data_IF_908243865874
#
_entry.id   IF_908243865874
#
_cell.length_a   1.000
_cell.length_b   1.000
_cell.length_c   1.000
_cell.angle_alpha   90.00
_cell.angle_beta   90.00
_cell.angle_gamma   90.00
#
_symmetry.space_group_name_H-M   'P 1'
#
loop_
_entity.id
_entity.type
_entity.pdbx_description
1 polymer ?
#
# COMPACT_ATOMS: atom_id res chain seq x y z
N UNK A 1 32.62 -10.36 29.21
CA UNK A 1 32.86 -10.90 27.77
C UNK A 1 31.34 -10.41 26.99
N UNK A 2 32.34 -10.10 25.56
CA UNK A 2 31.72 -9.03 24.81
C UNK A 2 30.87 -9.33 23.99
N UNK A 3 29.81 -10.59 24.10
CA UNK A 3 29.21 -11.63 23.01
C UNK A 3 27.21 -11.83 23.18
N UNK A 4 26.88 -10.74 24.39
CA UNK A 4 25.54 -10.89 24.36
C UNK A 4 24.53 -9.41 24.21
N UNK A 5 25.54 -8.69 23.18
CA UNK A 5 24.26 -6.97 23.06
C UNK A 5 23.90 -7.15 21.82
N UNK A 6 24.14 -8.31 20.63
CA UNK A 6 23.41 -8.47 19.36
C UNK A 6 22.26 -8.89 19.47
N UNK A 7 21.79 -9.78 21.01
CA UNK A 7 20.21 -10.18 20.60
C UNK A 7 19.17 -9.35 21.06
N UNK A 8 19.38 -8.14 21.82
CA UNK A 8 17.87 -7.66 22.31
C UNK A 8 17.06 -7.05 21.52
N UNK A 9 17.20 -6.05 20.42
CA UNK A 9 16.22 -5.46 19.20
C UNK A 9 15.26 -6.15 18.76
N UNK A 10 15.70 -8.32 18.85
CA UNK A 10 14.87 -8.85 18.36
C UNK A 10 14.16 -9.64 18.99
N UNK A 11 14.20 -9.42 20.13
CA UNK A 11 13.43 -10.16 21.12
C UNK A 11 12.36 -9.13 21.46
N UNK A 12 12.47 -7.94 21.80
CA UNK A 12 12.14 -6.79 22.21
C UNK A 12 10.86 -6.42 21.37
N UNK A 13 11.08 -6.39 19.95
CA UNK A 13 9.76 -6.46 18.78
C UNK A 13 8.79 -7.86 18.42
N UNK A 14 9.26 -8.86 19.55
CA UNK A 14 8.40 -10.05 19.44
C UNK A 14 7.81 -9.75 20.79
N UNK A 15 8.34 -9.59 21.58
CA UNK A 15 7.37 -9.29 22.74
C UNK A 15 6.58 -7.99 22.39
N UNK A 16 6.48 -7.28 22.05
CA UNK A 16 5.84 -6.22 21.97
C UNK A 16 4.50 -6.27 20.85
N UNK A 17 4.96 -6.99 20.11
CA UNK A 17 3.43 -7.50 19.00
C UNK A 17 2.44 -8.58 19.99
N UNK A 18 3.44 -9.40 20.58
CA UNK A 18 2.11 -10.17 21.30
C UNK A 18 1.84 -9.36 22.42
N UNK A 19 2.14 -8.79 23.27
CA UNK A 19 1.37 -7.85 23.96
C UNK A 19 0.11 -7.08 23.31
N UNK A 20 0.60 -6.77 21.72
CA UNK A 20 -0.57 -5.78 21.70
C UNK A 20 -1.86 -6.44 21.24
N UNK A 21 -2.00 -7.93 20.71
CA UNK A 21 -2.71 -8.35 20.27
C UNK A 21 -4.04 -9.01 21.59
N UNK A 22 -3.25 -9.04 22.99
CA UNK A 22 -4.09 -9.34 24.06
C UNK A 22 -4.50 -8.38 24.80
N UNK A 23 -5.02 -6.73 23.86
CA UNK A 23 -5.95 -5.69 24.48
C UNK A 23 -5.90 -5.08 26.01
N UNK A 24 -4.94 -5.73 27.06
CA UNK A 24 -4.89 -5.34 28.16
C UNK A 24 -3.98 -4.07 28.55
N UNK A 25 -4.59 -3.56 29.82
CA UNK A 25 -4.49 -2.49 30.32
C UNK A 25 -3.03 -2.73 30.75
N UNK A 26 -2.17 -3.33 31.11
CA UNK A 26 -1.13 -4.11 31.39
C UNK A 26 -0.07 -3.04 30.61
N UNK A 27 -0.41 -2.87 29.14
CA UNK A 27 0.28 -2.09 27.86
C UNK A 27 0.40 -0.91 27.96
N UNK A 28 -0.50 -0.32 28.60
CA UNK A 28 -0.32 1.47 29.18
C UNK A 28 0.73 1.55 30.35
N UNK A 29 0.17 0.75 31.27
CA UNK A 29 1.15 0.77 32.69
C UNK A 29 3.06 0.30 32.21
N UNK A 30 3.12 -0.68 31.85
CA UNK A 30 3.92 -1.17 30.97
C UNK A 30 5.36 0.14 30.56
N UNK A 31 4.21 0.70 29.55
CA UNK A 31 4.68 1.70 28.89
C UNK A 31 4.95 3.35 29.77
N UNK A 32 4.26 3.48 30.64
CA UNK A 32 4.67 4.26 31.54
C UNK A 32 5.68 3.86 32.64
N UNK A 33 5.99 2.71 32.61
CA UNK A 33 7.14 2.53 33.73
C UNK A 33 8.50 2.40 33.32
N UNK A 34 8.61 1.78 31.70
CA UNK A 34 9.33 2.65 30.54
C UNK A 34 9.68 3.45 30.79
N UNK A 35 9.19 4.72 30.37
CA UNK A 35 9.34 6.21 30.26
C UNK A 35 9.90 6.36 31.24
N UNK A 36 9.69 6.14 32.63
CA UNK A 36 10.44 6.67 34.01
C UNK A 36 11.81 6.58 33.80
N UNK A 37 12.35 5.38 33.88
CA UNK A 37 13.62 5.38 33.97
C UNK A 37 14.63 5.80 32.90
N UNK A 38 14.48 6.27 31.80
CA UNK A 38 15.20 6.42 30.71
C UNK A 38 15.91 8.02 30.47
N UNK A 39 14.77 8.85 31.19
CA UNK A 39 14.68 9.99 31.06
C UNK A 39 14.57 10.42 29.52
N UNK A 40 13.39 10.14 28.93
CA UNK A 40 12.92 10.04 27.59
C UNK A 40 12.59 10.75 27.23
N UNK A 41 12.26 11.35 26.50
CA UNK A 41 11.52 12.57 25.79
C UNK A 41 10.12 12.32 25.30
N UNK A 42 9.00 12.73 25.56
CA UNK A 42 7.77 13.06 25.71
C UNK A 42 7.35 12.35 24.00
N UNK A 43 7.69 11.13 23.76
CA UNK A 43 6.62 10.64 22.28
C UNK A 43 5.62 11.60 22.16
N UNK A 44 5.81 12.94 21.58
CA UNK A 44 4.23 13.41 20.74
C UNK A 44 3.76 11.93 20.17
N UNK A 45 2.70 11.57 20.53
CA UNK A 45 1.31 10.58 19.79
C UNK A 45 1.66 10.88 18.60
N UNK A 46 2.04 10.16 17.51
CA UNK A 46 2.18 10.15 16.37
C UNK A 46 0.51 10.67 15.63
N UNK A 47 0.83 11.76 15.08
CA UNK A 47 -0.65 12.49 14.51
C UNK A 47 -1.01 11.64 13.92
N UNK A 48 -1.72 10.68 14.44
CA UNK A 48 -2.65 9.64 13.01
C UNK A 48 -2.92 10.26 12.24
N UNK A 49 -3.41 9.43 10.75
CA UNK A 49 -3.37 10.40 9.04
C UNK A 49 -5.03 10.35 9.47
N UNK A 50 -5.50 12.08 10.10
CA UNK A 50 -6.85 11.94 9.91
C UNK A 50 -7.07 12.60 7.94
N UNK A 51 -7.75 12.00 7.26
CA UNK A 51 -7.78 12.82 5.71
C UNK A 51 -8.55 14.28 5.97
N UNK A 52 -8.78 15.01 7.50
CA UNK A 52 -9.33 16.15 7.39
C UNK A 52 -8.58 17.39 6.78
N UNK A 53 -8.19 18.26 5.48
CA UNK A 53 -7.51 18.91 5.57
C UNK A 53 -6.00 18.55 5.00
N UNK A 54 -6.59 17.82 4.21
CA UNK A 54 -5.11 16.90 3.59
C UNK A 54 -4.92 16.81 2.09
N UNK A 55 -3.87 17.13 1.33
CA UNK A 55 -3.77 17.28 0.42
C UNK A 55 -3.01 16.04 -0.43
N UNK A 56 -3.93 15.33 -1.31
CA UNK A 56 -3.82 13.39 -1.57
C UNK A 56 -3.99 14.04 -3.04
N UNK A 57 -2.77 13.17 -3.51
CA UNK A 57 -2.32 12.63 -4.86
C UNK A 57 -2.86 10.89 -5.15
N UNK A 58 -3.46 10.88 -6.57
CA UNK A 58 -3.68 9.45 -6.61
C UNK A 58 -3.50 8.89 -7.70
N UNK A 59 -2.21 7.78 -8.36
CA UNK A 59 -2.42 7.64 -9.43
C UNK A 59 -3.18 6.13 -9.20
N UNK A 60 -3.28 6.49 -11.45
CA UNK A 60 -4.53 5.50 -11.71
C UNK A 60 -5.91 5.81 -11.49
N UNK A 61 -6.02 7.36 -11.11
CA UNK A 61 -7.01 8.23 -10.63
C UNK A 61 -8.53 7.91 -11.31
N UNK A 62 -8.41 6.96 -12.59
CA UNK A 62 -9.59 6.98 -13.45
C UNK A 62 -9.93 5.39 -13.21
N UNK A 63 -9.37 4.87 -12.75
CA UNK A 63 -9.46 3.47 -12.51
C UNK A 63 -10.65 3.79 -11.25
N UNK A 64 -10.99 2.29 -11.35
CA UNK A 64 -12.27 2.33 -10.08
C UNK A 64 -11.66 2.02 -8.78
N UNK A 65 -10.62 1.89 -8.42
CA UNK A 65 -10.31 2.16 -6.94
C UNK A 65 -9.70 3.09 -6.98
N UNK A 66 -8.77 3.87 -7.60
CA UNK A 66 -8.44 5.77 -7.73
C UNK A 66 -9.79 6.29 -7.30
N UNK A 67 -11.26 5.94 -8.22
CA UNK A 67 -12.24 6.83 -8.03
C UNK A 67 -12.59 6.77 -6.97
N UNK A 68 -12.71 5.79 -6.39
CA UNK A 68 -13.43 4.65 -5.30
C UNK A 68 -13.06 5.48 -3.81
N UNK A 69 -11.28 5.79 -3.39
CA UNK A 69 -10.53 6.10 -2.57
C UNK A 69 -10.73 7.96 -3.07
N UNK A 70 -11.21 8.04 -3.84
CA UNK A 70 -10.85 10.19 -4.07
C UNK A 70 -12.49 10.33 -3.91
N UNK A 71 -13.53 9.82 -3.97
CA UNK A 71 -14.69 9.88 -3.46
C UNK A 71 -14.93 10.11 -1.89
N UNK A 72 -14.18 8.94 -1.50
CA UNK A 72 -14.22 8.37 0.30
C UNK A 72 -13.41 9.54 0.60
N UNK A 73 -11.99 9.96 0.41
CA UNK A 73 -11.11 10.97 0.90
C UNK A 73 -11.95 12.29 0.96
N UNK A 74 -12.59 12.67 -0.60
CA UNK A 74 -13.90 13.68 -0.57
C UNK A 74 -14.44 13.84 0.87
N UNK A 75 -15.10 12.75 0.99
CA UNK A 75 -15.79 12.18 2.17
C UNK A 75 -15.90 12.86 3.71
N UNK A 76 -14.48 12.40 3.46
CA UNK A 76 -13.71 12.58 5.05
C UNK A 76 -12.85 14.43 5.18
N UNK A 77 -13.18 15.18 4.06
CA UNK A 77 -12.47 16.23 4.29
C UNK A 77 -11.24 16.45 3.81
N UNK A 78 -10.71 15.71 3.27
CA UNK A 78 -9.71 16.43 2.20
C UNK A 78 -9.77 17.72 0.90
N UNK A 79 -8.83 18.63 1.49
CA UNK A 79 -8.82 19.92 0.64
C UNK A 79 -8.62 19.86 -0.10
N UNK A 80 -7.76 19.11 -0.69
CA UNK A 80 -7.05 18.69 -2.38
C UNK A 80 -7.12 17.09 -2.57
N UNK A 81 -7.22 17.51 -3.75
CA UNK A 81 -7.55 15.40 -4.59
C UNK A 81 -6.98 16.01 -5.50
N UNK A 82 -5.95 14.90 -6.02
CA UNK A 82 -5.19 15.06 -7.44
C UNK A 82 -5.51 13.51 -8.05
N UNK A 83 -6.00 13.39 -8.91
CA UNK A 83 -5.79 11.98 -9.80
C UNK A 83 -5.17 12.13 -10.67
N UNK A 84 -4.17 11.20 -10.64
CA UNK A 84 -3.29 10.86 -11.97
C UNK A 84 -3.45 10.21 -12.82
N UNK A 85 -3.32 9.97 -13.90
CA UNK A 85 -3.74 8.82 -15.30
C UNK A 85 -3.09 9.39 -16.52
N UNK A 86 -2.62 7.60 -17.17
CA UNK A 86 -2.06 7.74 -18.72
C UNK A 86 -3.16 8.18 -19.55
N UNK A 87 -4.07 7.87 -19.04
CA UNK A 87 -5.53 8.64 -20.24
C UNK A 87 -5.54 10.20 -20.13
N UNK A 88 -5.38 10.80 -20.43
CA UNK A 88 -5.88 12.44 -20.19
C UNK A 88 -7.35 12.40 -20.32
N UNK A 89 -7.92 11.86 -21.05
CA UNK A 89 -9.40 11.82 -21.36
C UNK A 89 -10.21 11.41 -20.09
N UNK A 90 -9.64 10.32 -19.90
CA UNK A 90 -10.37 9.19 -18.56
C UNK A 90 -10.06 10.29 -17.10
N UNK A 91 -8.99 10.60 -17.19
CA UNK A 91 -8.56 11.10 -15.80
C UNK A 91 -9.80 12.73 -15.45
N UNK A 92 -9.52 12.95 -17.02
CA UNK A 92 -10.43 14.65 -16.66
C UNK A 92 -11.65 14.46 -16.14
N UNK A 93 -12.92 13.35 -17.26
CA UNK A 93 -13.85 12.93 -16.50
C UNK A 93 -13.95 12.58 -15.20
N UNK A 94 -12.91 11.48 -14.90
CA UNK A 94 -12.89 11.29 -13.46
C UNK A 94 -13.02 12.29 -12.40
N UNK A 95 -12.22 13.07 -12.63
CA UNK A 95 -11.60 15.08 -11.76
C UNK A 95 -13.26 15.35 -11.63
N UNK A 96 -13.43 15.77 -13.08
CA UNK A 96 -14.82 16.64 -13.00
C UNK A 96 -16.15 16.07 -12.31
N UNK A 97 -16.13 14.63 -12.46
CA UNK A 97 -17.55 13.77 -11.86
C UNK A 97 -17.48 13.90 -10.24
N UNK A 98 -16.00 13.89 -9.72
CA UNK A 98 -15.47 14.23 -8.17
C UNK A 98 -15.00 15.51 -8.06
N UNK A 99 -15.09 16.51 -8.39
CA UNK A 99 -14.90 17.71 -8.77
C UNK A 99 -13.68 17.78 -7.81
N UNK A 100 -12.58 17.71 -8.41
CA UNK A 100 -11.44 17.20 -7.84
C UNK A 100 -10.34 17.55 -9.07
N UNK A 101 -8.69 17.46 -9.13
CA UNK A 101 -7.96 18.37 -10.10
C UNK A 101 -7.84 16.64 -10.74
N UNK A 102 -7.43 17.02 -11.95
CA UNK A 102 -7.04 15.58 -13.23
C UNK A 102 -5.67 16.30 -13.72
N UNK A 103 -4.98 15.33 -13.69
CA UNK A 103 -3.56 15.46 -14.54
C UNK A 103 -3.10 14.13 -15.52
N UNK A 104 -2.79 14.25 -16.26
CA UNK A 104 -1.61 13.04 -17.61
C UNK A 104 -0.79 12.88 -16.89
N UNK A 105 -0.62 11.78 -16.71
CA UNK A 105 0.67 11.35 -16.06
C UNK A 105 1.13 10.01 -16.18
N UNK A 106 2.21 9.68 -16.82
CA UNK A 106 2.85 8.10 -17.49
C UNK A 106 3.53 7.92 -16.14
N UNK A 107 3.00 7.42 -15.09
CA UNK A 107 3.86 6.20 -13.76
C UNK A 107 5.26 5.94 -14.23
N UNK A 108 5.45 5.34 -15.46
CA UNK A 108 6.51 4.63 -15.46
C UNK A 108 7.31 5.86 -16.46
N UNK A 109 7.91 6.89 -16.45
CA UNK A 109 7.98 8.14 -16.86
C UNK A 109 8.57 8.64 -15.38
N UNK A 110 10.00 9.18 -14.97
CA UNK A 110 10.31 9.20 -13.64
C UNK A 110 9.98 11.16 -13.89
N UNK A 111 10.19 11.51 -15.09
CA UNK A 111 9.87 12.48 -15.46
C UNK A 111 8.58 13.44 -15.38
N UNK A 112 8.05 12.57 -15.42
CA UNK A 112 6.40 12.80 -15.58
C UNK A 112 5.96 13.08 -14.04
N UNK A 113 6.14 11.88 -13.06
CA UNK A 113 6.05 12.08 -11.42
C UNK A 113 6.52 13.18 -10.98
N UNK A 114 7.97 13.39 -11.47
CA UNK A 114 8.56 14.96 -10.85
C UNK A 114 7.63 16.01 -11.01
N UNK A 115 7.11 16.20 -12.58
CA UNK A 115 6.21 17.57 -12.90
C UNK A 115 4.74 17.02 -12.54
N UNK A 116 4.30 16.04 -12.03
CA UNK A 116 3.03 15.94 -11.29
C UNK A 116 2.87 16.38 -9.63
N UNK A 117 4.18 15.84 -8.78
CA UNK A 117 4.69 16.41 -7.81
C UNK A 117 5.01 17.80 -7.21
N UNK A 118 5.80 18.28 -8.33
CA UNK A 118 5.96 19.88 -8.10
C UNK A 118 5.09 20.63 -8.58
N UNK A 119 3.82 20.04 -9.59
CA UNK A 119 2.74 20.87 -9.86
C UNK A 119 1.87 20.99 -8.71
N UNK A 120 1.74 19.56 -7.96
CA UNK A 120 0.52 19.72 -6.94
C UNK A 120 1.20 20.95 -5.72
N UNK A 121 2.82 20.64 -5.42
CA UNK A 121 3.39 21.54 -4.53
C UNK A 121 3.08 22.62 -4.99
N UNK A 122 2.94 23.58 -5.90
CA UNK A 122 2.86 24.68 -6.59
C UNK A 122 1.45 25.10 -6.15
N UNK A 123 0.62 24.13 -6.11
CA UNK A 123 -0.79 24.76 -6.42
C UNK A 123 -1.53 24.57 -5.07
N UNK A 124 -0.95 23.97 -4.60
CA UNK A 124 -1.28 23.09 -3.06
C UNK A 124 -0.34 23.44 -1.56
N UNK A 125 0.78 24.01 -2.02
CA UNK A 125 2.00 24.27 -1.06
C UNK A 125 2.45 22.82 -0.21
N UNK A 126 1.64 21.50 -0.53
CA UNK A 126 2.25 20.02 0.07
C UNK A 126 1.61 18.96 0.10
N UNK A 127 1.93 18.12 0.25
CA UNK A 127 1.27 16.52 -0.16
C UNK A 127 1.64 15.86 0.84
N UNK A 128 0.21 15.69 1.58
CA UNK A 128 -0.05 14.66 2.96
C UNK A 128 -0.18 13.31 2.37
N UNK A 129 -0.85 12.81 1.83
CA UNK A 129 -0.67 11.95 1.13
C UNK A 129 -0.69 11.06 -0.39
N UNK A 130 0.58 10.62 -0.99
CA UNK A 130 0.53 9.76 -2.04
C UNK A 130 0.37 8.85 -2.07
N UNK A 131 -0.57 8.56 -3.26
CA UNK A 131 -1.13 7.22 -3.51
C UNK A 131 -0.98 6.05 -4.61
N UNK A 132 0.22 6.03 -4.30
CA UNK A 132 0.67 4.66 -5.70
C UNK A 132 0.04 3.70 -6.19
N UNK A 133 -0.94 3.82 -6.88
CA UNK A 133 -1.98 3.38 -7.05
C UNK A 133 -2.15 2.76 -8.51
N UNK A 134 -0.99 3.28 -9.48
CA UNK A 134 -1.45 2.99 -10.64
C UNK A 134 -1.20 1.46 -11.22
N UNK A 135 -1.50 1.18 -12.25
CA UNK A 135 -1.31 -0.92 -12.21
C UNK A 135 -2.12 -1.19 -13.01
N UNK A 136 -1.75 -2.46 -13.50
CA UNK A 136 -2.51 -3.14 -14.65
C UNK A 136 -2.28 -4.93 -13.91
N UNK A 137 -3.39 -5.39 -15.01
CA UNK A 137 -3.62 -7.04 -14.72
C UNK A 137 -2.12 -8.04 -15.35
N UNK A 138 -1.83 -8.75 -15.28
CA UNK A 138 -0.62 -9.26 -16.01
C UNK A 138 -1.29 -10.70 -15.80
N UNK A 139 -1.27 -11.63 -17.28
CA UNK A 139 -1.59 -12.95 -17.15
C UNK A 139 -0.17 -13.56 -17.96
N UNK A 140 0.38 -14.77 -17.77
CA UNK A 140 1.31 -15.75 -18.29
C UNK A 140 2.26 -16.00 -16.82
N UNK A 141 2.54 -17.70 -17.61
CA UNK A 141 3.10 -18.50 -16.34
C UNK A 141 4.83 -17.93 -17.33
N UNK A 142 5.54 -18.42 -16.05
CA UNK A 142 7.49 -18.73 -16.10
C UNK A 142 7.79 -18.47 -17.54
N UNK A 143 6.94 -19.31 -18.26
CA UNK A 143 7.33 -20.24 -19.79
C UNK A 143 6.72 -19.45 -20.98
N UNK A 144 5.95 -19.03 -20.84
CA UNK A 144 4.92 -18.27 -21.83
C UNK A 144 4.97 -16.45 -21.55
N UNK A 145 5.33 -16.12 -21.09
CA UNK A 145 5.32 -14.42 -20.54
C UNK A 145 7.34 -14.55 -21.21
N UNK A 146 6.92 -13.30 -22.26
CA UNK A 146 7.77 -12.51 -22.56
C UNK A 146 9.08 -11.37 -21.91
N UNK A 147 10.21 -11.40 -21.96
CA UNK A 147 10.94 -10.62 -21.53
C UNK A 147 10.21 -9.14 -21.07
N UNK A 148 9.52 -8.48 -22.44
CA UNK A 148 8.64 -7.17 -22.49
C UNK A 148 7.38 -7.40 -21.56
N UNK A 149 6.81 -8.41 -20.94
CA UNK A 149 5.75 -8.51 -19.87
C UNK A 149 6.35 -8.13 -19.03
N UNK A 150 7.55 -8.79 -18.34
CA UNK A 150 8.11 -8.86 -17.03
C UNK A 150 8.75 -7.67 -16.87
N UNK A 151 9.59 -6.62 -17.93
CA UNK A 151 10.01 -5.16 -18.07
C UNK A 151 9.04 -4.42 -18.00
N UNK A 152 7.69 -4.71 -18.46
CA UNK A 152 6.76 -3.16 -18.11
C UNK A 152 6.01 -3.69 -17.31
N UNK A 153 5.53 -4.85 -16.26
CA UNK A 153 4.99 -5.00 -15.17
C UNK A 153 6.16 -4.26 -13.91
N UNK A 154 7.50 -4.82 -14.41
CA UNK A 154 8.39 -4.13 -13.39
C UNK A 154 8.59 -2.81 -13.05
N UNK A 155 8.28 -1.81 -14.29
CA UNK A 155 8.25 -0.32 -14.25
C UNK A 155 7.06 0.42 -13.85
N UNK A 156 5.81 -0.51 -14.08
CA UNK A 156 4.57 0.10 -13.80
C UNK A 156 4.49 -0.34 -12.27
N UNK A 157 4.67 -1.38 -11.43
CA UNK A 157 4.53 -1.66 -10.47
C UNK A 157 5.41 -1.66 -9.58
N UNK A 158 6.92 -1.44 -10.14
CA UNK A 158 7.97 -0.93 -9.12
C UNK A 158 8.76 0.09 -8.98
N UNK A 159 9.06 0.46 -10.60
CA UNK A 159 9.81 1.42 -10.62
C UNK A 159 8.60 3.00 -10.22
N UNK A 160 7.50 2.62 -10.64
CA UNK A 160 7.07 3.90 -10.40
C UNK A 160 6.52 4.28 -9.26
N UNK A 161 6.81 3.28 -7.92
CA UNK A 161 6.23 3.71 -6.60
C UNK A 161 7.81 4.26 -6.04
N UNK A 162 8.92 3.67 -7.23
CA UNK A 162 10.08 4.14 -6.41
C UNK A 162 9.80 5.84 -6.72
N UNK A 163 9.90 5.91 -8.31
CA UNK A 163 9.59 7.43 -8.72
C UNK A 163 9.15 8.05 -7.90
N UNK A 164 7.74 7.62 -7.63
CA UNK A 164 7.09 8.47 -6.34
C UNK A 164 7.51 9.10 -4.93
N UNK A 165 7.70 7.72 -4.61
CA UNK A 165 8.82 7.72 -3.34
C UNK A 165 10.10 9.08 -3.73
N UNK A 166 10.75 8.93 -4.31
CA UNK A 166 11.52 9.63 -4.28
C UNK A 166 11.71 10.77 -4.51
N UNK A 167 10.30 11.30 -5.45
CA UNK A 167 9.99 12.83 -5.86
C UNK A 167 9.05 13.11 -4.77
N UNK A 168 8.23 12.78 -4.08
CA UNK A 168 7.53 13.03 -2.85
C UNK A 168 8.38 13.10 -1.49
N UNK A 169 8.94 12.34 -1.10
CA UNK A 169 9.82 12.04 0.37
C UNK A 169 10.60 13.55 0.68
N UNK A 170 11.05 13.82 -0.22
CA UNK A 170 11.80 15.35 0.29
C UNK A 170 10.87 16.58 0.68
N UNK A 171 9.50 16.61 0.13
CA UNK A 171 8.43 17.83 0.69
C UNK A 171 8.29 17.03 2.07
N UNK A 172 7.85 15.33 2.22
CA UNK A 172 7.39 15.14 3.32
C UNK A 172 7.91 15.63 4.35
N UNK A 173 9.95 14.99 4.18
CA UNK A 173 10.34 15.42 5.53
C UNK A 173 10.71 16.55 5.68
N UNK A 174 10.83 17.89 4.45
CA UNK A 174 10.48 18.67 5.50
C UNK A 174 9.63 19.29 5.94
N UNK A 175 8.56 18.56 5.95
CA UNK A 175 6.99 19.10 6.77
C UNK A 175 7.09 18.39 8.19
N UNK A 176 8.17 17.62 8.07
CA UNK A 176 7.99 16.43 9.11
C UNK A 176 7.01 15.20 9.40
N UNK A 177 6.12 15.28 8.07
CA UNK A 177 5.03 14.53 8.21
C UNK A 177 4.50 13.96 6.68
N UNK A 178 3.72 12.59 6.28
CA UNK A 178 3.44 12.43 4.89
C UNK A 178 2.60 10.94 5.35
N UNK A 179 2.28 10.56 4.17
CA UNK A 179 2.13 9.27 4.11
C UNK A 179 2.24 8.82 2.97
N UNK A 180 2.66 7.72 2.54
CA UNK A 180 2.73 7.15 1.27
C UNK A 180 1.77 5.40 1.23
N UNK A 181 0.80 5.42 0.18
CA UNK A 181 -0.07 4.53 0.31
C UNK A 181 0.26 3.33 -0.88
N UNK A 182 1.17 2.18 -0.38
CA UNK A 182 1.47 1.71 -2.19
C UNK A 182 0.45 0.73 -2.36
N UNK A 183 -0.17 0.62 -3.68
CA UNK A 183 -1.34 -0.34 -4.17
C UNK A 183 -0.37 -1.81 -4.56
N UNK A 184 -0.28 -2.76 -4.23
CA UNK A 184 0.19 -4.19 -4.16
C UNK A 184 -1.19 -4.67 -4.75
N UNK A 185 -0.92 -6.02 -3.94
CA UNK A 185 -1.77 -7.55 -4.06
C UNK A 185 -2.05 -8.52 -3.40
N UNK A 186 -2.99 -9.04 -3.02
CA UNK A 186 -2.73 -10.39 -1.72
C UNK A 186 -2.04 -10.93 -2.57
N UNK A 187 -1.79 -11.69 -4.17
CA UNK A 187 -1.10 -11.88 -5.22
C UNK A 187 0.89 -11.52 -4.86
N UNK A 188 1.12 -10.51 -4.02
CA UNK A 188 2.55 -10.08 -3.57
C UNK A 188 2.59 -10.71 -2.35
N UNK A 189 1.65 -11.30 -1.19
CA UNK A 189 2.03 -11.82 -0.17
C UNK A 189 1.82 -13.26 -0.46
N UNK A 190 0.76 -13.78 -0.77
CA UNK A 190 0.57 -15.20 -1.37
C UNK A 190 1.32 -15.95 -2.95
N UNK A 191 0.86 -15.53 -3.53
CA UNK A 191 0.89 -15.61 -5.11
C UNK A 191 -0.11 -16.10 -6.20
N UNK A 192 -0.27 -15.32 -7.18
CA UNK A 192 -1.39 -16.17 -7.92
C UNK A 192 -1.16 -16.62 -8.92
N UNK A 193 -1.74 -17.86 -9.03
CA UNK A 193 -1.50 -18.89 -9.92
C UNK A 193 -1.53 -18.36 -11.46
N UNK A 194 -1.04 -19.22 -12.20
CA UNK A 194 -0.99 -18.14 -13.67
C UNK A 194 -0.44 -17.03 -13.65
N UNK A 195 -0.21 -16.44 -13.04
CA UNK A 195 0.51 -15.21 -13.06
C UNK A 195 1.28 -14.85 -12.43
N UNK A 196 2.91 -14.90 -12.84
CA UNK A 196 4.01 -15.39 -12.47
C UNK A 196 5.02 -13.48 -12.29
N UNK A 197 5.15 -13.02 -13.53
CA UNK A 197 5.08 -11.34 -13.70
C UNK A 197 4.83 -10.45 -12.14
N UNK A 198 3.34 -10.64 -12.70
CA UNK A 198 2.70 -9.90 -11.65
C UNK A 198 2.61 -10.10 -9.91
N UNK A 199 3.04 -11.56 -9.82
CA UNK A 199 3.31 -12.04 -8.49
C UNK A 199 4.49 -11.56 -7.92
N UNK A 200 5.40 -11.34 -8.43
CA UNK A 200 6.69 -10.90 -8.23
C UNK A 200 7.04 -9.44 -8.50
N UNK A 201 6.69 -8.68 -9.43
CA UNK A 201 6.41 -7.41 -9.07
C UNK A 201 5.58 -7.03 -7.60
N UNK A 202 3.95 -7.50 -7.79
CA UNK A 202 3.56 -7.16 -6.41
C UNK A 202 4.11 -7.44 -5.47
N UNK A 203 5.04 -8.36 -4.91
CA UNK A 203 5.67 -8.99 -4.16
C UNK A 203 6.81 -7.49 -3.74
N UNK A 204 7.28 -7.32 -5.27
CA UNK A 204 8.97 -6.20 -4.71
C UNK A 204 7.94 -5.15 -4.36
N UNK A 205 6.84 -4.67 -4.88
CA UNK A 205 6.02 -3.45 -4.26
C UNK A 205 5.70 -3.63 -2.43
N UNK A 206 5.28 -4.57 -1.94
CA UNK A 206 5.15 -5.24 -0.58
C UNK A 206 6.23 -4.93 0.11
N UNK A 207 7.59 -5.07 -0.42
CA UNK A 207 8.92 -4.89 0.30
C UNK A 207 9.34 -3.52 0.38
N UNK A 208 8.89 -2.79 -1.29
CA UNK A 208 9.90 -1.73 -1.00
C UNK A 208 8.69 -0.88 -0.34
N UNK A 209 7.46 -1.07 0.48
CA UNK A 209 6.67 -0.47 1.01
C UNK A 209 7.24 -0.74 2.27
N UNK A 210 7.46 -2.10 3.08
CA UNK A 210 8.39 -1.83 4.17
C UNK A 210 9.31 -1.75 4.39
N UNK A 211 10.18 -1.46 3.44
CA UNK A 211 11.60 -0.66 2.99
C UNK A 211 11.53 0.71 3.60
N UNK A 212 10.45 1.45 3.01
CA UNK A 212 9.91 2.83 3.11
C UNK A 212 9.62 2.69 4.85
N UNK A 213 8.66 2.05 5.16
CA UNK A 213 8.37 1.89 6.54
C UNK A 213 9.47 2.06 7.71
N UNK A 214 10.22 1.33 7.24
CA UNK A 214 11.62 1.20 8.17
C UNK A 214 12.35 2.06 8.58
N UNK A 215 12.21 2.70 7.11
CA UNK A 215 13.53 3.66 6.61
C UNK A 215 12.92 5.03 7.10
N UNK A 216 11.76 5.24 6.96
CA UNK A 216 11.19 6.90 7.24
C UNK A 216 10.06 7.16 8.59
N UNK A 217 10.11 5.52 9.17
CA UNK A 217 8.74 5.81 10.40
C UNK A 217 8.83 7.30 11.28
N UNK A 218 10.37 6.53 11.76
CA UNK A 218 11.35 7.42 12.79
C UNK A 218 10.94 8.96 12.33
N UNK A 219 10.94 9.83 11.18
CA UNK A 219 11.01 10.85 10.49
C UNK A 219 9.67 11.26 10.49
N UNK A 220 8.30 10.64 11.00
CA UNK A 220 7.26 11.25 10.52
C UNK A 220 6.42 10.35 9.28
N UNK A 221 6.75 9.69 8.32
CA UNK A 221 6.45 9.01 7.39
C UNK A 221 5.49 7.74 7.53
N UNK A 222 4.22 8.21 7.52
CA UNK A 222 3.65 6.65 7.67
C UNK A 222 3.65 5.99 6.16
N UNK A 223 3.41 4.62 6.23
CA UNK A 223 3.93 3.85 5.14
C UNK A 223 2.68 2.66 5.22
N UNK A 224 1.47 2.41 4.44
CA UNK A 224 0.67 1.30 4.15
C UNK A 224 0.76 0.57 2.93
N UNK A 225 0.58 -0.81 2.97
CA UNK A 225 0.71 -1.06 1.33
C UNK A 225 -1.06 -2.00 1.53
N UNK A 226 -1.37 -1.33 0.21
CA UNK A 226 -3.03 -2.02 0.79
C UNK A 226 -3.04 -3.09 -0.66
N UNK A 227 -3.38 -4.55 -0.10
CA UNK A 227 -3.53 -5.83 -1.05
C UNK A 227 -4.67 -7.06 -0.73
N UNK A 228 -5.32 -5.97 -2.06
CA UNK A 228 -6.71 -6.64 -2.37
C UNK A 228 -6.63 -7.95 -2.86
N UNK A 229 -7.71 -8.77 -3.07
CA UNK A 229 -7.97 -9.57 -4.44
C UNK A 229 -8.79 -9.51 -5.24
N UNK A 230 -9.81 -9.46 -5.62
CA UNK A 230 -10.91 -9.61 -6.65
C UNK A 230 -11.21 -8.46 -6.11
N UNK A 231 -11.48 -7.20 -6.66
CA UNK A 231 -12.33 -5.87 -6.88
C UNK A 231 -13.13 -5.75 -8.03
N UNK A 232 -14.69 -5.43 -7.95
CA UNK A 232 -15.59 -5.31 -9.03
C UNK A 232 -14.89 -3.70 -10.25
N UNK A 233 -13.98 -4.02 -11.15
CA UNK A 233 -13.42 -2.71 -11.26
C UNK A 233 -13.19 -3.35 -12.88
N UNK A 234 -13.28 -2.72 -14.41
CA UNK A 234 -12.80 -2.80 -15.54
C UNK A 234 -11.54 -3.75 -15.56
N UNK A 235 -10.69 -3.62 -14.30
CA UNK A 235 -9.50 -4.83 -15.14
C UNK A 235 -9.73 -5.91 -13.61
N UNK A 236 -11.08 -6.19 -13.16
CA UNK A 236 -11.38 -7.28 -12.95
C UNK A 236 -11.04 -8.63 -13.72
N UNK A 237 -11.12 -9.67 -13.86
CA UNK A 237 -11.12 -10.97 -14.34
C UNK A 237 -12.35 -11.81 -15.20
N UNK A 238 -12.39 -11.22 -16.07
CA UNK A 238 -14.31 -11.97 -16.73
C UNK A 238 -14.13 -13.22 -15.96
N UNK A 239 -13.38 -14.07 -15.56
CA UNK A 239 -13.55 -15.21 -14.96
C UNK A 239 -13.08 -15.50 -13.73
N UNK A 240 -13.82 -16.53 -12.80
CA UNK A 240 -13.36 -16.30 -11.85
C UNK A 240 -12.27 -17.51 -11.68
N UNK A 241 -11.00 -16.68 -11.28
CA UNK A 241 -9.24 -17.23 -10.93
C UNK A 241 -9.30 -17.60 -9.34
N UNK A 242 -8.51 -18.23 -9.07
CA UNK A 242 -7.30 -18.05 -7.63
C UNK A 242 -7.72 -16.98 -6.79
N UNK A 243 -7.67 -15.52 -7.31
CA UNK A 243 -7.35 -14.71 -6.46
C UNK A 243 -8.45 -14.23 -6.41
N UNK A 244 -9.90 -14.40 -6.56
CA UNK A 244 -11.20 -14.49 -6.18
C UNK A 244 -12.14 -15.63 -5.89
N UNK A 245 -10.98 -16.26 -4.83
CA UNK A 245 -11.50 -17.35 -3.76
C UNK A 245 -12.53 -17.20 -2.87
N UNK A 246 -12.22 -16.19 -2.39
CA UNK A 246 -13.57 -14.99 -1.36
C UNK A 246 -14.12 -14.25 -1.47
N UNK A 247 -14.06 -14.10 -3.06
CA UNK A 247 -15.35 -13.04 -3.64
C UNK A 247 -14.72 -12.39 -3.96
N UNK A 248 -15.70 -11.05 -4.86
CA UNK A 248 -15.47 -9.96 -5.28
C UNK A 248 -15.65 -8.47 -4.27
N UNK A 249 -15.27 -7.61 -4.15
CA UNK A 249 -15.66 -6.59 -3.26
C UNK A 249 -15.73 -5.50 -4.28
N UNK A 250 -16.63 -4.62 -4.09
CA UNK A 250 -16.77 -2.98 -4.81
C UNK A 250 -15.99 -2.52 -4.17
N UNK A 251 -15.40 -1.45 -4.95
CA UNK A 251 -14.72 -0.33 -4.86
C UNK A 251 -14.62 0.44 -3.84
N UNK A 252 -16.02 0.45 -3.27
CA UNK A 252 -16.18 1.51 -1.91
C UNK A 252 -15.71 0.72 -0.54
N UNK A 253 -16.03 -0.80 -0.59
CA UNK A 253 -15.66 -0.91 0.28
C UNK A 253 -14.38 -1.63 0.64
N UNK A 254 -13.39 -1.48 -0.42
CA UNK A 254 -11.88 -1.42 -0.37
C UNK A 254 -11.62 -0.01 0.20
N UNK A 255 -12.14 1.00 -0.39
CA UNK A 255 -11.90 2.47 -0.32
C UNK A 255 -12.48 2.65 1.35
N UNK A 256 -13.13 2.09 2.00
CA UNK A 256 -13.87 1.92 3.64
C UNK A 256 -12.11 1.43 3.98
N UNK A 257 -12.12 0.24 3.73
CA UNK A 257 -11.05 -0.51 4.55
C UNK A 257 -9.22 0.34 4.40
N UNK A 258 -9.48 1.57 3.68
CA UNK A 258 -8.29 2.20 3.46
C UNK A 258 -8.21 3.32 4.58
N UNK A 259 -9.73 3.67 4.77
CA UNK A 259 -9.37 5.09 5.62
C UNK A 259 -9.46 4.42 7.27
N UNK A 260 -9.92 3.41 7.26
CA UNK A 260 -10.13 2.49 8.22
C UNK A 260 -8.72 2.33 9.10
N UNK A 261 -7.43 2.15 8.02
CA UNK A 261 -6.85 1.22 8.19
C UNK A 261 -5.21 3.13 8.15
N UNK A 262 -6.07 3.86 7.82
CA UNK A 262 -5.03 5.36 7.85
C UNK A 262 -5.29 5.95 8.81
N UNK A 263 -6.51 6.07 9.52
CA UNK A 263 -6.63 6.18 10.94
C UNK A 263 -6.01 5.10 12.14
N UNK A 264 -5.98 4.03 11.82
CA UNK A 264 -5.23 3.26 12.61
C UNK A 264 -3.38 3.23 12.33
N UNK A 265 -2.82 3.87 11.45
CA UNK A 265 -1.57 3.60 10.65
C UNK A 265 -1.33 2.25 10.58
N UNK A 266 -2.17 1.31 9.92
CA UNK A 266 -1.70 -0.29 10.09
C UNK A 266 -1.08 -0.48 8.23
N UNK A 267 -0.61 -1.29 8.59
CA UNK A 267 1.06 -1.23 7.53
C UNK A 267 0.09 -1.74 6.56
N UNK A 268 -0.45 -3.14 6.93
CA UNK A 268 -1.40 -4.20 5.69
C UNK A 268 -3.09 -3.33 5.79
N UNK A 269 -2.97 -3.05 4.82
CA UNK A 269 -4.65 -2.97 4.69
C UNK A 269 -5.29 -4.18 3.42
N UNK A 270 -6.02 -5.11 3.79
CA UNK A 270 -6.21 -6.44 3.44
C UNK A 270 -8.02 -5.98 3.47
N UNK A 271 -8.40 -6.08 2.54
CA UNK A 271 -9.93 -5.71 2.00
C UNK A 271 -10.42 -7.00 2.62
N UNK A 272 -9.78 -8.22 2.17
CA UNK A 272 -10.20 -9.58 2.09
C UNK A 272 -9.73 -10.17 3.02
N UNK A 273 -11.00 -10.32 4.31
CA UNK A 273 -10.12 -10.71 5.86
C UNK A 273 -9.19 -11.80 5.85
N UNK A 274 -9.28 -12.73 5.04
CA UNK A 274 -9.17 -13.97 4.66
C UNK A 274 -7.55 -14.33 4.49
N UNK A 275 -7.52 -13.69 3.63
CA UNK A 275 -6.05 -12.97 3.45
C UNK A 275 -5.04 -12.79 4.53
N UNK A 276 -5.37 -12.27 5.63
CA UNK A 276 -4.28 -12.58 6.98
C UNK A 276 -4.09 -13.81 7.48
N UNK A 277 -5.39 -14.65 7.48
CA UNK A 277 -5.11 -15.80 7.92
C UNK A 277 -4.11 -16.55 6.68
N UNK A 278 -4.21 -16.61 5.57
CA UNK A 278 -3.49 -17.27 4.20
C UNK A 278 -1.64 -16.94 4.56
N UNK A 279 -1.71 -15.23 4.72
CA UNK A 279 -0.26 -14.91 5.39
C UNK A 279 0.68 -15.94 6.49
N UNK A 280 -0.81 -15.99 7.61
CA UNK A 280 0.13 -16.27 8.62
C UNK A 280 0.33 -17.88 8.47
N UNK A 281 -0.72 -18.53 7.88
CA UNK A 281 -0.81 -20.10 7.15
C UNK A 281 0.56 -20.59 6.87
N UNK A 282 0.97 -19.69 5.94
CA UNK A 282 2.35 -19.74 5.03
C UNK A 282 3.26 -19.44 6.01
N UNK A 283 3.15 -18.09 6.27
CA UNK A 283 4.14 -18.49 7.03
C UNK A 283 4.81 -19.19 8.79
N UNK A 284 3.84 -19.73 8.95
CA UNK A 284 3.71 -20.87 10.04
C UNK A 284 3.98 -22.37 9.34
N UNK A 285 4.22 -22.71 7.98
CA UNK A 285 4.78 -23.71 7.58
C UNK A 285 4.87 -23.75 5.92
N UNK A 286 5.39 -22.96 5.49
CA UNK A 286 6.09 -23.25 3.42
C UNK A 286 5.58 -24.27 3.02
N UNK A 287 5.85 -25.14 3.52
CA UNK A 287 5.99 -26.53 2.74
C UNK A 287 4.74 -27.38 2.42
N UNK A 288 3.85 -26.97 4.05
CA UNK A 288 2.75 -26.73 3.86
C UNK A 288 1.75 -26.50 2.93
N UNK A 289 1.97 -25.09 2.51
CA UNK A 289 1.33 -23.97 2.31
C UNK A 289 1.63 -24.23 0.23
N UNK A 290 3.08 -24.60 0.40
CA UNK A 290 2.95 -24.91 -0.77
C UNK A 290 2.11 -26.21 -1.63
N UNK A 291 2.15 -27.19 -0.94
CA UNK A 291 1.47 -28.34 -1.22
C UNK A 291 0.11 -28.23 -1.23
N UNK A 292 -0.57 -27.13 -0.53
CA UNK A 292 -1.88 -26.68 -0.70
C UNK A 292 -1.82 -25.86 -2.60
N UNK A 293 -1.01 -24.95 -2.24
CA UNK A 293 -1.01 -24.30 -3.52
C UNK A 293 -0.96 -25.14 -5.14
N UNK A 294 -0.40 -26.29 -5.05
CA UNK A 294 -0.29 -27.65 -6.12
C UNK A 294 -1.23 -28.23 -6.00
N UNK A 295 -2.05 -28.09 -4.80
CA UNK A 295 -3.34 -28.93 -5.21
C UNK A 295 -4.27 -28.26 -5.47
N UNK A 296 -4.56 -26.79 -5.17
CA UNK A 296 -5.54 -25.97 -5.94
C UNK A 296 -5.05 -25.44 -7.62
N UNK A 297 -3.95 -25.58 -8.06
CA UNK A 297 -3.58 -25.38 -9.42
C UNK A 297 -4.01 -26.68 -10.17
N UNK A 298 -3.93 -27.69 -9.62
CA UNK A 298 -4.61 -28.73 -10.21
C UNK A 298 -6.20 -29.23 -10.25
N UNK A 299 -6.48 -28.08 -9.55
CA UNK A 299 -8.21 -28.24 -9.78
C UNK A 299 -8.62 -27.26 -10.64
N UNK A 300 -7.92 -26.08 -10.54
CA UNK A 300 -8.46 -24.96 -11.88
C UNK A 300 -7.38 -25.77 -13.32
N UNK A 301 -7.04 -26.15 -13.40
CA UNK A 301 -6.73 -26.77 -14.61
C UNK A 301 -7.01 -27.46 -15.51
#
# INVERSE_FOLDING_TARGET
SLADASRAPFLGCLAEYKLKQLGSPIFAAAKACYKRDQGIFEIEEAQKMELQDKVVVITGGSGGIGQAMARAFKAHGAAGIVLADLDSAAVERAATAIECDGRACNVTDEADIIALVDWVIDRYGRIDLFCSNAGAGGAGVLTDAENAVWQNQWELHVMSHVYAARAVLPSMLAQGSGYLLNTASAAGLLAALGSGPYSVTKAAAVKLAEFLAITHGDDGIGVSVLCPQGVNTAMAPKQLGDGQTDGIIEPEVLAQCVIDALADERFHVLPHAEVEDYVRRKGDDIDRWLNGMRRLRRQSS
#
